data_IF_004355686300
#
_entry.id   IF_004355686300
#
_cell.length_a   1.000
_cell.length_b   1.000
_cell.length_c   1.000
_cell.angle_alpha   90.00
_cell.angle_beta   90.00
_cell.angle_gamma   90.00
#
_symmetry.space_group_name_H-M   'P 1'
#
loop_
_entity.id
_entity.type
_entity.pdbx_description
1 polymer ?
#
# COMPACT_ATOMS: atom_id res chain seq x y z
N UNK A 1 17.54 -7.90 14.42
CA UNK A 1 17.23 -6.70 14.41
C UNK A 1 16.68 -5.91 13.01
N UNK A 2 15.60 -5.15 13.23
CA UNK A 2 14.60 -4.93 11.76
C UNK A 2 15.27 -3.75 11.68
N UNK A 3 16.21 -3.17 10.14
CA UNK A 3 16.64 -1.77 9.99
C UNK A 3 15.04 -0.89 9.98
N UNK A 4 15.60 0.39 10.42
CA UNK A 4 14.79 1.70 10.20
C UNK A 4 13.90 1.57 8.52
N UNK A 5 14.62 1.05 7.90
CA UNK A 5 14.58 1.24 5.95
C UNK A 5 13.66 -0.26 5.89
N UNK A 6 13.74 -0.99 6.46
CA UNK A 6 13.12 -2.48 6.51
C UNK A 6 11.36 -2.12 6.60
N UNK A 7 11.76 -1.36 8.57
CA UNK A 7 9.98 -1.14 8.74
C UNK A 7 9.41 -0.01 8.35
N UNK A 8 10.19 0.96 7.62
CA UNK A 8 8.97 1.81 6.65
C UNK A 8 8.39 1.18 5.54
N UNK A 9 9.54 0.73 5.31
CA UNK A 9 8.41 -0.54 3.63
C UNK A 9 7.76 -1.47 4.37
N UNK A 10 7.73 -1.64 5.65
CA UNK A 10 6.74 -2.72 6.19
C UNK A 10 5.54 -2.09 6.18
N UNK A 11 5.75 -0.65 6.86
CA UNK A 11 4.43 0.36 7.04
C UNK A 11 4.01 0.80 5.49
N UNK A 12 4.97 1.21 4.64
CA UNK A 12 4.12 1.33 3.53
C UNK A 12 3.57 0.31 3.17
N UNK A 13 3.66 -0.96 2.63
CA UNK A 13 3.27 -2.14 2.62
C UNK A 13 1.47 -2.16 3.09
N UNK A 14 2.01 -1.92 4.19
CA UNK A 14 0.40 -2.54 5.20
C UNK A 14 -0.32 -1.21 5.41
N UNK A 15 0.30 -0.15 5.54
CA UNK A 15 -0.38 1.44 5.41
C UNK A 15 -1.18 1.53 3.67
N UNK A 16 -0.81 0.43 3.07
CA UNK A 16 -1.23 0.55 1.67
C UNK A 16 -2.30 -0.46 1.18
N UNK A 17 -3.48 -0.40 0.54
CA UNK A 17 -4.04 -1.80 0.56
C UNK A 17 -4.19 -2.30 -0.81
N UNK A 18 -4.74 -3.51 -0.77
CA UNK A 18 -4.57 -4.63 -1.82
C UNK A 18 -5.54 -4.22 -2.67
N UNK A 19 -5.89 -3.52 -3.73
CA UNK A 19 -6.87 -3.45 -4.77
C UNK A 19 -7.79 -4.83 -5.48
N UNK A 20 -6.57 -5.40 -5.63
CA UNK A 20 -7.23 -7.07 -6.28
C UNK A 20 -7.83 -7.81 -4.73
N UNK A 21 -7.12 -7.76 -3.94
CA UNK A 21 -7.89 -8.89 -2.30
C UNK A 21 -8.86 -7.65 -1.85
N UNK A 22 -9.27 -6.53 -2.05
CA UNK A 22 -10.82 -6.04 -1.68
C UNK A 22 -11.21 -6.37 -3.24
N UNK A 23 -11.08 -6.38 -4.57
CA UNK A 23 -12.28 -7.15 -5.40
C UNK A 23 -12.81 -8.43 -5.33
N UNK A 24 -11.76 -9.08 -4.93
CA UNK A 24 -12.30 -10.72 -4.56
C UNK A 24 -13.05 -10.78 -3.38
N UNK A 25 -12.42 -10.23 -2.24
CA UNK A 25 -13.74 -9.93 -1.43
C UNK A 25 -15.10 -9.62 -1.42
N UNK A 26 -15.13 -8.54 -2.18
CA UNK A 26 -16.45 -8.17 -2.79
C UNK A 26 -17.21 -8.81 -3.76
N UNK A 27 -16.21 -9.77 -4.41
CA UNK A 27 -17.20 -10.72 -5.40
C UNK A 27 -17.06 -12.03 -4.51
N UNK A 28 -16.76 -12.01 -3.34
CA UNK A 28 -17.37 -12.90 -2.56
C UNK A 28 -18.07 -12.55 -1.74
N UNK A 29 -18.43 -11.88 -0.89
CA UNK A 29 -19.94 -11.20 -1.08
C UNK A 29 -20.66 -10.98 -0.84
N UNK A 30 -20.26 -10.68 -2.59
CA UNK A 30 -21.89 -10.65 -3.84
C UNK A 30 -22.36 -12.12 -3.93
N UNK A 31 -20.89 -13.40 -4.19
CA UNK A 31 -21.44 -14.89 -4.53
C UNK A 31 -22.47 -15.35 -3.17
N UNK A 32 -21.89 -14.41 -1.65
CA UNK A 32 -22.41 -15.16 -1.01
C UNK A 32 -24.04 -14.36 -0.39
N UNK A 33 -24.25 -13.32 -1.35
CA UNK A 33 -25.54 -12.32 -1.24
C UNK A 33 -25.57 -11.51 0.36
N UNK A 34 -23.99 -11.27 0.83
CA UNK A 34 -24.12 -10.67 2.35
C UNK A 34 -24.13 -8.92 1.52
N UNK A 35 -25.10 -8.46 2.18
CA UNK A 35 -24.95 -6.82 1.67
C UNK A 35 -23.93 -6.35 2.44
N UNK A 36 -23.22 -5.33 1.70
CA UNK A 36 -22.06 -4.21 1.95
C UNK A 36 -22.32 -2.92 1.55
N UNK A 37 -21.77 -1.90 2.17
CA UNK A 37 -21.77 -0.20 1.48
C UNK A 37 -20.73 -0.03 0.67
N UNK A 38 -21.30 0.75 -0.76
CA UNK A 38 -20.52 1.73 -1.75
C UNK A 38 -19.30 2.07 -0.96
N UNK A 39 -19.34 2.75 0.29
CA UNK A 39 -18.31 3.84 0.81
C UNK A 39 -17.26 3.09 1.16
N UNK A 40 -16.95 1.49 1.46
CA UNK A 40 -15.97 0.69 1.54
C UNK A 40 -15.25 0.62 0.32
N UNK A 41 -15.63 0.97 -1.26
CA UNK A 41 -14.68 1.24 -1.92
C UNK A 41 -14.19 2.58 -2.14
N UNK A 42 -14.55 3.69 -1.63
CA UNK A 42 -14.07 4.71 -1.06
C UNK A 42 -13.23 4.64 -0.20
N UNK A 43 -13.31 4.10 1.23
CA UNK A 43 -12.35 4.10 1.81
C UNK A 43 -10.89 2.87 1.01
N UNK A 44 -11.31 2.54 0.33
CA UNK A 44 -10.23 1.96 -0.20
C UNK A 44 -9.10 2.34 -0.99
N UNK A 45 -10.20 3.52 -1.84
CA UNK A 45 -9.27 4.29 -2.70
C UNK A 45 -8.49 5.57 -1.61
N UNK A 46 -9.17 6.25 -0.57
CA UNK A 46 -8.55 7.03 -0.42
C UNK A 46 -7.45 6.65 0.92
N UNK A 47 -7.24 5.53 1.34
CA UNK A 47 -6.05 4.46 1.89
C UNK A 47 -4.79 4.83 1.49
N UNK A 48 -5.27 4.13 -0.08
CA UNK A 48 -3.75 4.36 -0.78
C UNK A 48 -2.51 5.08 -1.12
N UNK A 49 -2.93 6.79 -0.96
CA UNK A 49 -1.78 7.70 -1.23
C UNK A 49 -1.78 8.14 0.10
N UNK A 50 -2.30 7.75 1.27
CA UNK A 50 -1.35 8.45 2.25
C UNK A 50 -0.58 8.16 2.80
N UNK A 51 -0.69 6.32 2.72
CA UNK A 51 0.53 5.10 3.21
C UNK A 51 1.76 5.88 2.32
N UNK A 52 1.49 5.62 1.36
CA UNK A 52 2.52 6.22 0.22
C UNK A 52 3.42 7.60 0.67
N UNK A 53 3.04 8.40 1.01
CA UNK A 53 3.12 10.03 1.34
C UNK A 53 3.97 9.43 2.77
N UNK A 54 3.44 8.56 3.90
CA UNK A 54 3.96 8.66 4.99
C UNK A 54 5.29 7.68 4.42
N UNK A 55 5.19 6.76 3.93
CA UNK A 55 6.60 5.90 3.45
C UNK A 55 8.22 6.37 3.41
N UNK A 56 7.40 7.64 2.21
CA UNK A 56 8.52 8.63 1.91
C UNK A 56 9.31 9.50 2.50
N UNK A 57 8.18 10.16 3.58
CA UNK A 57 8.67 10.67 4.78
C UNK A 57 9.26 10.49 5.89
N UNK A 58 8.54 9.00 6.07
CA UNK A 58 9.93 8.28 6.99
C UNK A 58 10.97 7.63 6.27
N UNK A 59 11.14 7.51 5.23
CA UNK A 59 12.59 7.10 4.76
C UNK A 59 13.45 8.37 4.01
N UNK A 60 12.84 9.59 4.45
CA UNK A 60 13.52 10.48 4.10
C UNK A 60 13.48 11.43 5.43
N UNK A 61 13.36 10.80 6.53
CA UNK A 61 13.38 11.15 7.75
C UNK A 61 14.86 10.03 8.61
N UNK A 62 14.51 9.37 8.33
CA UNK A 62 15.81 8.50 8.54
C UNK A 62 16.98 8.12 7.45
N UNK A 63 16.78 8.96 6.41
CA UNK A 63 18.59 9.05 5.94
C UNK A 63 18.74 10.80 6.30
N UNK A 64 18.17 11.18 7.07
CA UNK A 64 18.29 12.76 7.59
C UNK A 64 18.73 12.41 9.17
N UNK A 65 19.53 11.38 9.45
CA UNK A 65 20.47 11.18 10.67
C UNK A 65 22.05 11.66 10.12
N UNK A 66 22.24 12.71 10.95
CA UNK A 66 23.23 12.98 10.76
C UNK A 66 24.77 12.07 10.93
N UNK A 67 25.43 11.78 9.91
CA UNK A 67 26.48 11.17 10.36
C UNK A 67 27.61 11.79 11.24
N UNK A 68 27.87 11.02 12.17
CA UNK A 68 29.27 12.33 13.00
C UNK A 68 30.07 12.46 12.19
N UNK A 69 29.91 13.86 12.23
CA UNK A 69 30.97 14.35 11.30
C UNK A 69 32.73 13.52 12.04
N UNK A 70 33.34 12.61 11.56
CA UNK A 70 34.93 12.38 12.04
C UNK A 70 35.31 13.66 11.95
N UNK A 71 35.63 14.59 12.96
CA UNK A 71 36.86 15.29 13.67
C UNK A 71 38.49 14.74 12.34
N UNK A 72 38.48 15.27 11.10
CA UNK A 72 39.48 15.10 10.94
C UNK A 72 40.29 16.50 11.23
N UNK A 73 40.80 16.26 12.14
CA UNK A 73 42.29 17.26 13.08
C UNK A 73 43.30 16.72 11.82
N UNK A 74 43.47 17.34 10.50
CA UNK A 74 44.68 17.75 9.47
C UNK A 74 44.48 19.01 8.97
N UNK A 75 44.87 19.87 9.39
CA UNK A 75 45.16 21.20 8.83
C UNK A 75 45.41 21.54 7.19
N UNK A 76 44.93 21.75 6.67
CA UNK A 76 44.09 22.11 4.75
C UNK A 76 43.36 22.95 4.62
N UNK A 77 43.46 24.44 4.39
CA UNK A 77 42.83 25.14 3.67
C UNK A 77 42.01 24.95 2.84
N UNK A 78 40.52 25.29 3.82
CA UNK A 78 38.86 25.15 2.93
C UNK A 78 38.84 25.53 1.91
N UNK A 79 38.41 25.73 0.54
CA UNK A 79 37.95 26.10 -0.26
C UNK A 79 36.29 25.83 0.02
N UNK A 80 35.31 26.70 0.16
CA UNK A 80 33.75 26.58 0.33
C UNK A 80 33.47 25.95 -0.64
N UNK A 81 33.92 24.56 -0.28
CA UNK A 81 32.72 23.63 -0.75
C UNK A 81 31.60 24.01 -1.47
N UNK A 82 30.72 23.71 -1.91
CA UNK A 82 29.29 24.11 -2.21
C UNK A 82 28.29 23.44 -1.09
N UNK A 83 27.93 24.04 -0.20
CA UNK A 83 26.83 23.49 0.58
C UNK A 83 25.62 23.06 -0.29
N UNK A 84 26.19 21.90 -1.40
CA UNK A 84 24.68 21.25 -1.75
C UNK A 84 23.72 20.88 -0.53
N UNK A 85 22.90 21.86 0.02
CA UNK A 85 21.85 22.05 0.09
C UNK A 85 20.64 20.60 0.57
N UNK A 86 21.21 19.83 0.69
CA UNK A 86 20.70 18.50 1.09
C UNK A 86 18.75 18.84 0.97
N UNK A 87 18.79 19.24 0.12
CA UNK A 87 17.29 19.33 -0.22
C UNK A 87 16.41 18.35 -0.18
N UNK A 88 15.50 17.70 1.20
CA UNK A 88 14.39 17.40 1.70
C UNK A 88 13.54 17.31 0.43
N UNK A 89 13.28 15.97 -0.40
CA UNK A 89 12.22 16.18 -0.99
C UNK A 89 10.83 17.14 -0.71
N UNK A 90 10.56 18.21 -1.37
CA UNK A 90 9.70 18.79 -0.46
C UNK A 90 8.12 18.30 -0.68
N UNK A 91 7.93 18.47 0.73
CA UNK A 91 6.74 17.55 0.77
C UNK A 91 5.29 17.81 -0.07
N UNK A 92 5.11 18.91 -0.60
CA UNK A 92 4.48 19.38 -1.71
C UNK A 92 4.76 18.87 -2.76
N UNK A 93 6.18 18.87 -3.00
CA UNK A 93 6.07 17.61 -4.50
C UNK A 93 5.77 16.05 -4.29
N UNK A 94 5.87 15.52 -3.40
CA UNK A 94 5.91 13.92 -2.72
C UNK A 94 4.15 14.17 -2.68
N UNK A 95 3.19 15.01 -2.66
CA UNK A 95 2.00 15.04 -2.24
C UNK A 95 1.51 14.95 -3.56
N UNK A 96 2.12 16.07 -4.39
CA UNK A 96 1.50 16.16 -6.10
C UNK A 96 2.11 14.69 -6.34
N UNK A 97 3.20 14.30 -6.40
CA UNK A 97 2.84 13.32 -7.25
C UNK A 97 2.40 11.83 -6.92
N UNK A 98 1.71 11.59 -5.17
CA UNK A 98 1.19 10.64 -5.02
C UNK A 98 -0.63 11.41 -5.57
N UNK A 99 -0.92 11.95 -5.68
CA UNK A 99 -2.41 12.21 -6.27
C UNK A 99 -2.15 12.33 -7.81
N UNK A 100 -1.34 12.54 -8.27
CA UNK A 100 -0.87 12.79 -9.87
C UNK A 100 -0.53 11.20 -10.29
N UNK A 101 -0.42 10.53 -9.65
CA UNK A 101 -0.18 8.79 -9.89
C UNK A 101 -1.23 8.31 -11.12
N UNK A 102 -0.66 7.52 -12.09
CA UNK A 102 -1.94 7.02 -12.89
C UNK A 102 -2.64 5.91 -12.35
N UNK A 103 -2.12 5.50 -11.66
CA UNK A 103 -2.91 4.38 -10.71
C UNK A 103 -4.17 4.87 -9.85
N UNK A 104 -3.72 6.12 -9.56
CA UNK A 104 -4.54 6.63 -8.29
C UNK A 104 -5.84 7.74 -8.95
N UNK A 105 -5.16 8.25 -10.08
CA UNK A 105 -6.35 8.91 -10.74
C UNK A 105 -7.07 7.65 -11.45
N UNK A 106 -6.88 7.14 -12.00
CA UNK A 106 -7.83 5.95 -12.38
C UNK A 106 -8.66 5.37 -11.82
N UNK A 107 -8.04 5.58 -10.30
CA UNK A 107 -8.76 4.40 -8.91
C UNK A 107 -10.08 6.04 -8.92
N UNK A 108 -9.92 7.05 -8.35
CA UNK A 108 -10.70 8.23 -8.31
C UNK A 108 -11.33 8.61 -9.10
N UNK A 109 -10.87 8.28 -10.85
CA UNK A 109 -11.54 8.88 -12.20
C UNK A 109 -13.11 7.91 -11.88
N UNK A 110 -12.36 6.30 -11.96
CA UNK A 110 -13.11 4.83 -11.92
C UNK A 110 -14.28 5.49 -10.75
N UNK A 111 -14.19 5.98 -9.38
CA UNK A 111 -15.27 5.59 -8.33
C UNK A 111 -16.04 7.09 -8.79
N UNK A 112 -15.76 8.38 -9.05
CA UNK A 112 -16.56 9.09 -9.69
C UNK A 112 -17.31 8.88 -11.24
N UNK A 113 -16.88 8.10 -11.91
CA UNK A 113 -17.73 7.87 -13.27
C UNK A 113 -18.91 6.54 -12.19
N UNK A 114 -18.55 5.70 -11.36
CA UNK A 114 -19.56 5.19 -11.02
C UNK A 114 -20.82 5.81 -10.39
N UNK A 115 -20.46 6.89 -9.23
CA UNK A 115 -21.10 7.61 -8.57
C UNK A 115 -21.95 8.43 -9.66
N UNK A 116 -21.56 8.92 -10.49
CA UNK A 116 -22.15 9.41 -11.75
C UNK A 116 -23.31 8.49 -12.40
N UNK A 117 -23.00 7.51 -12.68
CA UNK A 117 -23.70 6.48 -13.36
C UNK A 117 -24.55 5.81 -12.90
N UNK A 118 -24.08 5.17 -11.50
CA UNK A 118 -25.11 4.36 -10.64
C UNK A 118 -25.04 2.42 -11.10
N UNK A 119 -26.39 2.15 -10.77
CA UNK A 119 -26.36 1.06 -11.51
C UNK A 119 -26.62 0.17 -12.83
N UNK A 120 -26.81 1.61 -13.96
CA UNK A 120 -26.52 1.50 -15.21
C UNK A 120 -25.63 1.47 -15.27
N UNK A 121 -24.18 2.14 -14.92
CA UNK A 121 -23.39 2.35 -15.40
C UNK A 121 -22.46 0.84 -14.99
N UNK A 122 -22.86 0.10 -13.84
CA UNK A 122 -22.39 -0.65 -13.22
C UNK A 122 -23.00 -1.91 -14.36
N UNK A 123 -24.28 -2.16 -14.66
CA UNK A 123 -24.89 -3.47 -15.72
C UNK A 123 -23.76 -3.15 -17.32
N UNK A 124 -23.64 -2.21 -18.13
CA UNK A 124 -23.03 -1.92 -18.93
C UNK A 124 -21.68 -2.33 -18.57
N UNK A 125 -20.71 -2.15 -17.37
CA UNK A 125 -19.68 -2.12 -17.58
C UNK A 125 -19.46 -3.86 -16.81
N UNK A 126 -20.69 -4.46 -16.50
CA UNK A 126 -20.59 -6.00 -15.96
C UNK A 126 -19.58 -6.94 -16.83
N UNK A 127 -19.83 -7.15 -18.14
CA UNK A 127 -18.87 -8.08 -19.04
C UNK A 127 -17.25 -7.57 -18.81
N UNK A 128 -16.87 -6.63 -18.86
CA UNK A 128 -15.56 -6.20 -18.57
C UNK A 128 -14.87 -6.28 -17.11
N UNK A 129 -15.92 -5.30 -16.14
CA UNK A 129 -15.28 -4.81 -14.81
C UNK A 129 -15.69 -6.47 -13.87
N UNK A 130 -16.83 -7.53 -14.38
CA UNK A 130 -17.17 -8.49 -13.85
C UNK A 130 -16.43 -9.76 -14.25
N UNK A 131 -16.93 -10.10 -15.13
CA UNK A 131 -16.05 -11.77 -16.30
C UNK A 131 -15.12 -11.76 -16.84
N UNK A 132 -14.97 -10.85 -17.63
CA UNK A 132 -13.45 -10.42 -17.80
C UNK A 132 -12.63 -10.39 -16.78
N UNK A 133 -12.84 -9.50 -15.56
CA UNK A 133 -11.64 -9.13 -14.81
C UNK A 133 -11.55 -10.52 -13.86
N UNK A 134 -12.50 -11.33 -13.89
CA UNK A 134 -12.21 -12.58 -13.16
C UNK A 134 -11.41 -13.38 -13.66
N UNK A 135 -11.33 -13.79 -15.04
CA UNK A 135 -10.40 -14.24 -16.03
C UNK A 135 -8.91 -13.62 -15.81
N UNK A 136 -8.74 -12.37 -15.83
CA UNK A 136 -7.54 -11.82 -15.89
C UNK A 136 -7.19 -11.69 -14.60
N UNK A 137 -7.80 -11.66 -13.54
CA UNK A 137 -7.21 -11.59 -12.01
C UNK A 137 -6.68 -12.85 -11.91
N UNK A 138 -6.79 -14.07 -12.13
CA UNK A 138 -6.71 -15.68 -11.93
C UNK A 138 -5.07 -15.37 -12.83
N UNK A 139 -5.32 -14.57 -14.01
CA UNK A 139 -3.33 -14.93 -14.79
C UNK A 139 -2.38 -14.34 -13.78
N UNK A 140 -2.80 -12.81 -13.34
CA UNK A 140 -1.97 -11.57 -12.32
C UNK A 140 -2.13 -12.65 -11.21
N UNK A 141 -2.48 -13.07 -10.91
CA UNK A 141 -2.71 -13.85 -9.09
C UNK A 141 -1.37 -15.21 -9.46
N UNK A 142 -1.28 -15.81 -10.65
CA UNK A 142 -0.25 -16.86 -11.07
C UNK A 142 0.80 -16.30 -11.46
N UNK A 143 1.18 -14.94 -11.82
CA UNK A 143 2.07 -14.34 -12.31
C UNK A 143 3.09 -13.93 -11.55
N UNK A 144 2.04 -13.45 -10.30
CA UNK A 144 2.79 -12.80 -8.66
C UNK A 144 3.05 -13.92 -7.75
N UNK A 145 2.43 -14.95 -7.97
CA UNK A 145 2.58 -16.57 -7.69
C UNK A 145 3.87 -16.77 -7.83
N UNK A 146 4.12 -16.59 -9.34
CA UNK A 146 5.49 -17.27 -9.53
C UNK A 146 6.69 -16.19 -9.50
N UNK A 147 6.17 -15.16 -9.59
CA UNK A 147 7.43 -13.88 -9.15
C UNK A 147 7.66 -14.33 -7.46
N UNK A 148 6.53 -14.26 -6.34
CA UNK A 148 7.26 -14.81 -4.92
C UNK A 148 7.86 -15.88 -5.13
N UNK A 149 7.90 -17.11 -5.93
CA UNK A 149 7.78 -18.50 -5.46
C UNK A 149 9.93 -17.66 -6.23
N UNK A 150 10.06 -17.33 -7.05
CA UNK A 150 11.67 -16.98 -7.63
C UNK A 150 12.10 -16.10 -6.63
N UNK A 151 11.76 -15.45 -6.02
CA UNK A 151 12.38 -14.41 -5.22
C UNK A 151 12.27 -14.93 -3.48
N UNK A 152 11.53 -16.37 -3.14
CA UNK A 152 11.67 -17.08 -2.37
C UNK A 152 13.08 -17.17 -1.43
N UNK A 153 13.93 -17.81 -2.39
CA UNK A 153 15.14 -17.94 -1.81
C UNK A 153 15.71 -16.92 -1.10
N UNK A 154 15.61 -15.67 -1.70
CA UNK A 154 16.28 -14.27 -1.48
C UNK A 154 15.85 -13.88 0.09
N UNK A 155 14.62 -14.46 0.84
CA UNK A 155 13.97 -14.12 1.97
C UNK A 155 14.64 -15.17 3.17
N UNK A 156 15.19 -16.26 2.11
CA UNK A 156 15.87 -17.12 3.48
C UNK A 156 17.06 -16.36 4.45
N UNK A 157 17.81 -15.29 3.50
CA UNK A 157 18.60 -14.27 4.31
C UNK A 157 18.22 -12.85 5.33
N UNK A 158 17.01 -13.33 5.06
CA UNK A 158 15.64 -11.92 5.98
C UNK A 158 16.17 -12.06 7.46
N UNK A 159 15.71 -11.47 8.07
CA UNK A 159 15.31 -11.04 9.46
C UNK A 159 14.02 -11.88 9.93
N UNK A 160 14.14 -13.20 10.68
CA UNK A 160 13.33 -14.15 11.27
C UNK A 160 11.72 -12.78 11.60
N UNK A 161 12.04 -12.07 12.51
CA UNK A 161 11.28 -11.21 13.03
C UNK A 161 10.30 -10.76 11.40
N UNK A 162 10.97 -10.14 10.61
CA UNK A 162 9.82 -9.62 9.24
C UNK A 162 9.23 -11.22 8.84
N UNK A 163 9.75 -12.22 8.57
CA UNK A 163 9.15 -13.43 8.21
C UNK A 163 7.36 -13.66 9.83
N UNK A 164 7.90 -13.28 10.62
CA UNK A 164 7.15 -13.87 11.60
C UNK A 164 5.98 -12.82 11.26
N UNK A 165 5.93 -11.63 10.92
CA UNK A 165 5.34 -10.56 10.54
C UNK A 165 4.49 -10.69 9.72
N UNK A 166 5.04 -11.15 8.15
CA UNK A 166 4.44 -10.92 7.04
C UNK A 166 3.40 -12.26 7.23
N UNK A 167 3.80 -13.66 8.25
CA UNK A 167 2.50 -14.20 8.26
C UNK A 167 1.69 -14.21 9.52
N UNK A 168 2.23 -13.37 10.74
CA UNK A 168 1.15 -12.94 11.28
C UNK A 168 0.45 -11.69 11.52
N UNK A 169 1.14 -10.72 11.15
CA UNK A 169 0.62 -9.26 10.98
C UNK A 169 -1.04 -9.36 10.25
N UNK A 170 -1.25 -10.00 9.25
CA UNK A 170 -2.34 -9.97 8.64
C UNK A 170 -3.62 -10.57 9.37
N UNK A 171 -3.08 -11.30 10.36
CA UNK A 171 -4.26 -12.47 11.18
C UNK A 171 -4.16 -11.47 12.25
N UNK A 172 -3.07 -10.55 13.16
CA UNK A 172 -3.56 -9.44 13.71
C UNK A 172 -4.32 -8.25 13.73
N UNK A 173 -3.90 -7.47 12.45
CA UNK A 173 -4.65 -6.57 11.89
C UNK A 173 -5.95 -6.44 11.67
N UNK A 174 -6.51 -7.99 10.89
CA UNK A 174 -7.67 -8.66 10.83
C UNK A 174 -8.78 -8.70 12.01
N UNK A 175 -7.92 -9.26 13.24
CA UNK A 175 -8.53 -9.39 14.55
C UNK A 175 -9.27 -7.88 15.07
N UNK A 176 -7.73 -7.13 15.27
CA UNK A 176 -7.98 -5.83 15.42
C UNK A 176 -9.02 -4.63 14.64
N UNK A 177 -9.17 -5.42 13.71
CA UNK A 177 -10.48 -4.83 12.77
C UNK A 177 -11.71 -5.33 12.95
N UNK A 178 -12.05 -6.42 13.43
CA UNK A 178 -13.17 -7.33 13.71
C UNK A 178 -13.50 -6.55 15.01
N UNK A 179 -12.54 -6.62 16.08
CA UNK A 179 -12.84 -5.82 17.39
C UNK A 179 -13.48 -4.20 17.23
N UNK A 180 -12.53 -3.61 16.26
CA UNK A 180 -13.13 -2.33 16.04
C UNK A 180 -14.47 -2.16 15.24
N UNK A 181 -15.04 -3.55 14.37
CA UNK A 181 -16.55 -3.72 13.73
C UNK A 181 -17.80 -4.12 14.69
N UNK A 182 -17.13 -4.60 15.39
CA UNK A 182 -17.86 -5.25 16.63
C UNK A 182 -18.53 -3.91 17.68
N UNK A 183 -17.09 -3.10 17.70
CA UNK A 183 -17.74 -1.39 18.42
C UNK A 183 -18.49 -1.07 17.85
N UNK A 184 -18.14 -0.95 16.76
CA UNK A 184 -18.95 0.08 15.90
C UNK A 184 -20.73 -0.13 15.72
N UNK A 185 -20.43 -1.52 16.09
CA UNK A 185 -21.29 -2.37 15.47
C UNK A 185 -21.90 -2.24 13.71
N UNK A 186 -20.66 -2.85 13.27
CA UNK A 186 -21.43 -2.53 11.50
C UNK A 186 -21.49 -4.08 11.38
N UNK A 187 -22.40 -3.76 10.31
CA UNK A 187 -22.82 -4.82 9.31
C UNK A 187 -22.10 -5.87 8.96
N UNK A 188 -22.07 -7.24 9.28
CA UNK A 188 -21.37 -8.26 8.52
C UNK A 188 -20.28 -8.22 7.44
N UNK A 189 -21.06 -7.49 6.30
CA UNK A 189 -20.24 -6.98 5.01
C UNK A 189 -19.37 -6.19 4.95
N UNK A 190 -19.77 -5.12 5.83
CA UNK A 190 -18.31 -3.94 6.17
C UNK A 190 -17.68 -4.48 7.17
N UNK A 191 -17.96 -5.10 7.99
CA UNK A 191 -17.01 -5.62 8.95
C UNK A 191 -16.17 -6.59 7.92
N UNK A 192 -16.56 -7.58 7.49
CA UNK A 192 -15.79 -8.57 6.34
C UNK A 192 -14.42 -7.32 5.84
N UNK A 193 -15.12 -6.47 4.77
CA UNK A 193 -14.22 -5.40 3.98
C UNK A 193 -13.36 -4.68 4.53
N UNK A 194 -14.06 -4.78 5.90
CA UNK A 194 -12.66 -3.75 6.81
C UNK A 194 -11.46 -4.62 7.35
N UNK A 195 -11.79 -6.02 7.39
CA UNK A 195 -10.77 -7.06 8.00
C UNK A 195 -10.07 -6.79 6.63
N UNK A 196 -10.73 -7.03 5.73
CA UNK A 196 -9.63 -7.04 4.32
C UNK A 196 -8.73 -6.44 3.94
N UNK A 197 -9.46 -5.05 4.49
CA UNK A 197 -8.42 -3.57 4.19
C UNK A 197 -7.59 -3.00 5.19
N UNK A 198 -8.04 -3.77 6.28
CA UNK A 198 -6.86 -3.88 7.14
C UNK A 198 -5.67 -4.98 7.21
N UNK A 199 -5.98 -6.27 7.21
CA UNK A 199 -5.00 -7.28 6.55
C UNK A 199 -4.29 -7.42 5.37
N UNK A 200 -4.65 -6.50 4.22
CA UNK A 200 -4.25 -6.58 2.78
C UNK A 200 -3.01 -5.94 2.85
N UNK A 201 -1.90 -6.57 2.47
CA UNK A 201 -0.60 -5.35 2.06
C UNK A 201 -0.46 -4.95 0.50
N UNK A 202 -0.51 -3.83 0.29
CA UNK A 202 0.05 -3.18 -0.74
C UNK A 202 0.89 -3.86 -1.57
N UNK A 203 0.56 -4.49 -3.28
CA UNK A 203 2.10 -4.72 -3.85
C UNK A 203 2.57 -3.42 -4.71
N UNK A 204 1.89 -2.51 -4.81
CA UNK A 204 2.06 -1.37 -5.58
C UNK A 204 3.08 -0.29 -4.71
N UNK A 205 2.75 0.05 -3.42
CA UNK A 205 4.07 0.40 -2.57
C UNK A 205 5.46 -0.18 -2.54
N UNK A 206 5.73 -1.44 -2.80
CA UNK A 206 6.46 -2.04 -3.13
C UNK A 206 7.91 -1.51 -4.10
N UNK A 207 7.20 -1.70 -5.68
CA UNK A 207 8.25 -0.60 -6.44
C UNK A 207 8.49 1.01 -6.15
N UNK A 208 7.25 1.58 -5.60
CA UNK A 208 7.63 3.22 -5.11
C UNK A 208 8.74 2.81 -3.92
N UNK A 209 8.78 2.32 -3.22
CA UNK A 209 10.07 2.04 -2.29
C UNK A 209 11.58 1.48 -2.76
N UNK A 210 11.15 1.08 -3.84
CA UNK A 210 12.56 0.19 -4.49
C UNK A 210 13.19 1.86 -5.53
N UNK A 211 12.04 2.37 -6.05
CA UNK A 211 13.29 3.87 -7.11
C UNK A 211 13.60 4.94 -5.32
N UNK A 212 13.01 4.53 -4.13
CA UNK A 212 13.69 5.10 -2.65
C UNK A 212 15.08 4.82 -2.67
N UNK A 213 15.52 3.72 -3.01
CA UNK A 213 16.68 3.06 -2.95
C UNK A 213 17.83 3.35 -3.81
N UNK A 214 17.52 3.69 -5.06
CA UNK A 214 18.53 4.10 -6.04
C UNK A 214 18.67 6.19 -5.81
#
# INVERSE_FOLDING_TARGET
FVSGFDAAAVAATYGSVSAVTFVTAVQYLENQQIPFGGHMAAAMALMESPAIIMAVVFANALRRKPVPERLNVGGGVATPADSQTRSGVPIGKILHESFTDGAQLLLLGAMVVGLITGDAGKAAMQPFSGDLFKGMLSFFLLDMGLMAARNLPQARGKSPVLIAYAALGPIAHASLALGLAVLLNLPAGEAALLMVLAASASYIAVPALSLIHI
#
